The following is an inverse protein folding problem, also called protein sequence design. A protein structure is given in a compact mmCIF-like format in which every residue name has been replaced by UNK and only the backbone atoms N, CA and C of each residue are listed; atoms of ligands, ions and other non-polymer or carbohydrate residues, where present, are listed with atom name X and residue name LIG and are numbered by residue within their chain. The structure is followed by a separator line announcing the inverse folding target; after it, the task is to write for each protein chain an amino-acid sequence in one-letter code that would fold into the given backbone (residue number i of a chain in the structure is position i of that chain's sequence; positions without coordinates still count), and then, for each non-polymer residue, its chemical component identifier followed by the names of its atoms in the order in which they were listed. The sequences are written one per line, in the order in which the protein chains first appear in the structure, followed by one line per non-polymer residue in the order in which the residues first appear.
data_IF_605432931530
#
_entry.id   IF_605432931530
#
_cell.length_a   1.000
_cell.length_b   1.000
_cell.length_c   1.000
_cell.angle_alpha   90.00
_cell.angle_beta   90.00
_cell.angle_gamma   90.00
#
_symmetry.space_group_name_H-M   'P 1'
#
loop_
_entity.id
_entity.type
_entity.pdbx_description
1 polymer ?
#
# COMPACT_ATOMS: atom_id res chain seq x y z
N UNK A 1 10.62 -7.63 -6.41
CA UNK A 1 12.07 -6.50 -6.62
C UNK A 1 12.04 -5.04 -6.35
N UNK A 2 10.61 -4.49 -6.27
CA UNK A 2 11.24 -3.31 -5.75
C UNK A 2 11.28 -3.25 -3.97
N UNK A 3 11.10 -4.10 -3.53
CA UNK A 3 11.22 -4.09 -1.95
C UNK A 3 12.81 -4.06 -1.77
N UNK A 4 13.14 -5.31 -2.34
CA UNK A 4 14.49 -5.47 -2.65
C UNK A 4 15.91 -4.33 -2.90
N UNK A 5 15.22 -3.63 -3.62
CA UNK A 5 15.64 -2.31 -4.26
C UNK A 5 15.62 -0.79 -3.85
N UNK A 6 14.56 -0.87 -3.35
CA UNK A 6 14.43 0.69 -2.18
C UNK A 6 14.59 0.35 -0.90
N UNK A 7 15.35 -0.79 -0.61
CA UNK A 7 16.12 -1.15 1.18
C UNK A 7 17.41 -1.06 1.01
N UNK A 8 17.55 -0.63 -0.22
CA UNK A 8 19.29 -0.11 -0.33
C UNK A 8 19.81 1.04 0.30
N UNK A 9 20.86 1.14 0.59
CA UNK A 9 21.58 2.23 1.22
C UNK A 9 21.39 3.53 0.69
N UNK A 10 20.96 4.91 1.03
CA UNK A 10 20.71 5.60 0.32
C UNK A 10 22.35 6.47 -0.21
N UNK A 11 22.53 7.15 -0.72
CA UNK A 11 21.44 7.57 -1.99
C UNK A 11 21.01 6.70 -3.28
N UNK A 12 21.20 5.58 -3.35
CA UNK A 12 21.25 4.50 -4.40
C UNK A 12 20.35 4.43 -4.89
N UNK A 13 19.47 4.48 -4.45
CA UNK A 13 17.81 3.82 -5.29
C UNK A 13 16.94 5.58 -5.94
N UNK A 14 17.97 6.16 -4.65
CA UNK A 14 17.19 7.52 -5.39
C UNK A 14 17.53 8.35 -6.18
N UNK A 15 18.69 7.90 -6.17
CA UNK A 15 19.67 8.35 -7.61
C UNK A 15 19.13 7.94 -9.08
N UNK A 16 19.18 6.60 -8.71
CA UNK A 16 19.01 5.55 -9.85
C UNK A 16 16.71 6.08 -10.42
N UNK A 17 16.27 5.75 -9.22
CA UNK A 17 15.16 6.64 -10.07
C UNK A 17 15.02 8.01 -10.75
N UNK A 18 15.45 8.63 -9.86
CA UNK A 18 16.19 10.11 -10.29
C UNK A 18 16.41 10.45 -11.70
N UNK A 19 17.08 9.99 -12.60
CA UNK A 19 17.93 9.51 -13.88
C UNK A 19 16.70 9.31 -14.87
N UNK A 20 15.45 8.66 -14.34
CA UNK A 20 14.02 8.99 -15.18
C UNK A 20 12.52 8.01 -13.95
N UNK A 21 12.08 9.24 -13.32
CA UNK A 21 11.41 8.98 -12.47
C UNK A 21 10.06 8.79 -13.25
N UNK A 22 9.59 9.27 -14.50
CA UNK A 22 8.79 9.05 -15.37
C UNK A 22 8.25 7.69 -15.33
N UNK A 23 9.23 7.01 -15.82
CA UNK A 23 9.53 5.47 -16.23
C UNK A 23 9.23 4.93 -15.30
N UNK A 24 9.86 5.10 -14.19
CA UNK A 24 10.11 4.31 -12.93
C UNK A 24 8.27 3.93 -12.79
N UNK A 25 7.54 5.57 -12.37
CA UNK A 25 6.47 5.71 -11.94
C UNK A 25 5.34 4.91 -12.89
N UNK A 26 5.87 4.94 -13.89
CA UNK A 26 4.88 4.19 -15.57
C UNK A 26 5.02 3.17 -15.23
N UNK A 27 6.28 2.06 -14.96
CA UNK A 27 6.23 0.88 -14.55
C UNK A 27 5.61 0.45 -13.45
N UNK A 28 5.61 1.41 -12.32
CA UNK A 28 4.99 1.11 -11.05
C UNK A 28 3.49 0.86 -11.14
N UNK A 29 3.02 1.93 -11.89
CA UNK A 29 1.47 2.06 -11.81
C UNK A 29 1.24 0.85 -12.79
N UNK A 30 1.57 0.60 -13.81
CA UNK A 30 1.09 -0.32 -15.19
C UNK A 30 0.91 -1.36 -14.58
N UNK A 31 2.29 -2.39 -14.05
CA UNK A 31 2.44 -3.48 -13.74
C UNK A 31 1.70 -4.01 -12.33
N UNK A 32 1.42 -2.75 -11.22
CA UNK A 32 0.56 -3.39 -10.21
C UNK A 32 -0.89 -3.17 -10.63
N UNK A 33 -1.16 -2.17 -11.05
CA UNK A 33 -2.96 -1.75 -11.75
C UNK A 33 -3.31 -3.13 -12.75
N UNK A 34 -2.48 -3.67 -13.09
CA UNK A 34 -3.12 -4.90 -14.50
C UNK A 34 -3.34 -3.80 -15.83
N UNK A 35 -2.30 -2.92 -16.10
CA UNK A 35 -2.45 -2.02 -17.33
C UNK A 35 -3.70 -1.33 -16.86
N UNK A 36 -3.99 -1.02 -15.98
CA UNK A 36 -5.22 0.20 -15.82
C UNK A 36 -4.62 1.46 -16.15
N UNK A 37 -5.57 2.56 -16.92
CA UNK A 37 -5.61 3.64 -17.40
C UNK A 37 -5.63 4.62 -16.08
N UNK A 38 -4.94 5.79 -15.55
CA UNK A 38 -4.74 6.36 -14.55
C UNK A 38 -5.42 7.89 -14.65
N UNK A 39 -5.26 7.84 -15.86
CA UNK A 39 -5.67 9.93 -16.26
C UNK A 39 -4.58 10.60 -16.35
N UNK A 40 -5.44 11.40 -15.60
CA UNK A 40 -4.57 12.81 -14.83
C UNK A 40 -3.75 12.10 -13.43
N UNK A 41 -4.54 11.24 -12.82
CA UNK A 41 -3.67 10.54 -11.40
C UNK A 41 -2.17 10.26 -11.59
N UNK A 42 -2.18 9.59 -12.68
CA UNK A 42 -0.75 9.44 -12.83
C UNK A 42 0.45 10.82 -13.42
N UNK A 43 -0.01 11.95 -13.44
CA UNK A 43 0.42 13.14 -13.51
C UNK A 43 0.69 13.53 -12.30
N UNK A 44 -0.27 13.60 -11.26
CA UNK A 44 -0.18 13.88 -9.79
C UNK A 44 0.89 12.70 -9.19
N UNK A 45 1.26 11.51 -9.51
CA UNK A 45 2.25 11.17 -9.25
C UNK A 45 3.25 11.06 -9.30
N UNK A 46 3.57 11.40 -11.26
CA UNK A 46 4.72 12.22 -11.15
C UNK A 46 5.49 13.28 -10.85
N UNK A 47 4.75 14.29 -10.36
CA UNK A 47 4.36 15.68 -9.90
C UNK A 47 5.47 15.60 -8.29
N UNK A 48 4.84 14.22 -7.73
CA UNK A 48 5.29 14.03 -6.15
C UNK A 48 6.65 13.59 -6.12
N UNK A 49 6.50 12.37 -7.29
CA UNK A 49 8.17 11.92 -7.45
C UNK A 49 9.39 12.06 -7.90
N UNK A 50 8.95 13.54 -8.43
CA UNK A 50 10.25 14.47 -8.99
C UNK A 50 10.79 15.66 -7.94
N UNK A 51 10.14 15.18 -6.81
CA UNK A 51 10.90 15.89 -5.68
C UNK A 51 11.74 14.87 -4.82
N UNK A 52 12.82 15.37 -4.80
CA UNK A 52 14.55 14.53 -4.06
C UNK A 52 13.63 13.97 -3.11
N UNK A 53 13.05 15.33 -1.56
CA UNK A 53 12.71 14.48 -0.65
C UNK A 53 11.39 13.68 -0.71
N UNK A 54 10.47 13.72 -1.58
CA UNK A 54 9.57 13.05 -1.23
C UNK A 54 10.01 11.43 -1.95
N UNK A 55 10.54 11.24 -2.57
CA UNK A 55 11.56 10.15 -3.45
C UNK A 55 11.71 9.64 -2.04
N UNK A 56 13.04 10.71 -1.96
CA UNK A 56 14.13 10.10 -0.35
C UNK A 56 13.33 9.16 0.81
N UNK A 57 11.58 10.31 1.43
CA UNK A 57 10.90 9.49 2.40
C UNK A 57 10.24 8.53 1.89
N UNK A 58 10.25 8.24 0.78
CA UNK A 58 9.25 7.14 0.18
C UNK A 58 10.25 5.86 0.52
N UNK A 59 11.78 6.37 -0.19
CA UNK A 59 12.66 5.10 0.01
C UNK A 59 13.16 4.50 1.41
N UNK A 60 12.83 5.67 2.93
CA UNK A 60 12.96 5.41 4.06
C UNK A 60 11.74 4.69 4.65
N UNK A 61 10.80 5.02 4.05
CA UNK A 61 9.27 3.83 4.33
C UNK A 61 10.10 2.94 3.93
N UNK A 62 10.43 2.17 3.39
CA UNK A 62 10.82 0.64 2.56
C UNK A 62 12.18 0.28 3.71
N UNK A 63 12.73 1.23 4.04
CA UNK A 63 13.94 1.35 5.05
C UNK A 63 13.42 0.97 5.93
N UNK A 64 12.69 1.52 7.00
CA UNK A 64 12.35 1.49 8.18
C UNK A 64 11.41 0.30 8.29
N UNK A 65 10.76 0.12 6.82
CA UNK A 65 9.46 -1.63 6.95
C UNK A 65 10.43 -2.71 7.01
N UNK A 66 12.00 -2.42 6.67
CA UNK A 66 13.06 -3.81 6.95
C UNK A 66 13.62 -4.03 7.89
N UNK A 67 13.93 -2.67 8.97
CA UNK A 67 14.43 -2.56 10.06
C UNK A 67 13.81 -2.24 11.12
N UNK A 68 13.46 -1.21 11.97
CA UNK A 68 12.88 -0.46 12.94
C UNK A 68 11.64 -1.54 12.97
N UNK A 69 10.65 -1.16 12.15
CA UNK A 69 9.37 -1.77 12.00
C UNK A 69 9.45 -3.81 12.68
N UNK A 70 9.91 -3.87 11.93
CA UNK A 70 10.27 -5.62 12.48
C UNK A 70 10.56 -5.91 14.04
N UNK A 71 11.48 -4.77 14.25
CA UNK A 71 11.56 -4.78 15.86
C UNK A 71 10.23 -4.20 16.93
N UNK A 72 9.47 -3.25 16.59
CA UNK A 72 8.54 -2.95 16.49
C UNK A 72 7.27 -3.82 16.72
N UNK A 73 7.33 -4.75 15.51
CA UNK A 73 6.27 -5.57 15.35
C UNK A 73 6.77 -6.80 16.36
N UNK A 74 7.43 -7.07 16.43
CA UNK A 74 8.11 -8.37 17.56
C UNK A 74 8.04 -7.47 19.20
N UNK A 75 8.23 -6.25 19.25
CA UNK A 75 7.73 -5.85 20.90
C UNK A 75 6.29 -5.82 21.21
N UNK A 76 5.72 -5.83 19.75
CA UNK A 76 3.68 -5.69 19.89
C UNK A 76 3.07 -6.86 19.91
N UNK A 77 4.17 -7.80 19.11
CA UNK A 77 3.40 -9.11 18.87
C UNK A 77 2.20 -9.95 19.34
N UNK A 78 1.90 -9.30 20.92
CA UNK A 78 1.09 -9.92 21.77
C UNK A 78 0.40 -8.77 22.29
N UNK A 79 0.30 -7.93 21.63
CA UNK A 79 -1.12 -6.52 22.08
C UNK A 79 -1.73 -6.79 20.97
N UNK A 80 -3.23 -6.51 21.25
CA UNK A 80 -4.06 -6.53 20.10
C UNK A 80 -5.09 -4.88 20.21
N UNK A 81 -5.26 -4.58 18.81
CA UNK A 81 -5.73 -3.30 18.85
C UNK A 81 -7.43 -3.68 19.51
N UNK A 82 -8.57 -3.02 20.00
CA UNK A 82 -9.30 -3.42 20.97
C UNK A 82 -10.33 -1.95 20.18
N UNK A 83 -10.16 -1.54 18.62
CA UNK A 83 -10.62 -1.08 17.69
C UNK A 83 -11.61 -2.03 16.28
N UNK A 84 -12.95 -1.78 16.24
CA UNK A 84 -13.27 -2.15 14.78
C UNK A 84 -12.39 -1.90 13.80
N UNK A 85 -11.78 -2.83 12.94
CA UNK A 85 -10.84 -2.72 11.96
C UNK A 85 -11.91 -3.45 10.88
N UNK A 86 -11.92 -2.12 9.39
CA UNK A 86 -12.08 -2.88 8.30
C UNK A 86 -10.87 -3.14 7.67
N UNK A 87 -10.79 -4.36 6.51
CA UNK A 87 -9.38 -4.00 5.67
C UNK A 87 -10.26 -4.34 4.28
N UNK A 88 -9.45 -3.64 3.30
CA UNK A 88 -10.30 -3.51 1.65
C UNK A 88 -8.82 -3.81 0.84
N UNK A 89 -9.08 -4.66 0.15
CA UNK A 89 -7.83 -5.33 -0.62
C UNK A 89 -8.05 -6.12 -2.52
N UNK A 90 -7.25 -5.65 -3.03
CA UNK A 90 -7.58 -5.65 -4.27
C UNK A 90 -7.23 -7.19 -5.08
N UNK A 91 -8.27 -7.73 -5.42
CA UNK A 91 -8.51 -9.25 -5.56
C UNK A 91 -7.72 -9.67 -6.63
N UNK A 92 -6.91 -8.55 -7.63
CA UNK A 92 -6.38 -8.90 -8.86
C UNK A 92 -4.83 -8.82 -8.50
N UNK A 93 -4.61 -8.20 -7.27
CA UNK A 93 -3.52 -7.74 -6.84
C UNK A 93 -2.77 -9.12 -5.94
N UNK A 94 -1.13 -8.97 -5.38
CA UNK A 94 -0.57 -9.98 -4.59
C UNK A 94 -1.26 -10.63 -3.54
N UNK A 95 -1.70 -9.20 -2.99
CA UNK A 95 -2.37 -9.50 -1.45
C UNK A 95 -3.97 -10.68 -1.47
N UNK A 96 -4.81 -10.19 -2.73
CA UNK A 96 -6.07 -10.98 -2.95
C UNK A 96 -5.38 -12.29 -3.32
N UNK A 97 -4.51 -12.45 -4.10
CA UNK A 97 -4.08 -13.49 -4.54
C UNK A 97 -3.65 -14.30 -3.80
N UNK A 98 -2.40 -13.90 -2.86
CA UNK A 98 -1.51 -14.95 -2.15
C UNK A 98 -1.67 -14.74 -0.33
N UNK A 99 -2.66 -14.24 -0.22
CA UNK A 99 -2.63 -13.72 1.61
C UNK A 99 -4.45 -13.88 1.70
N UNK A 100 -4.68 -14.15 2.73
CA UNK A 100 -5.98 -14.23 3.59
C UNK A 100 -5.52 -12.76 4.45
N UNK A 101 -6.35 -12.15 4.13
CA UNK A 101 -5.55 -10.90 4.78
C UNK A 101 -6.89 -10.81 6.23
N UNK A 102 -8.13 -11.04 6.17
CA UNK A 102 -8.92 -11.57 7.20
C UNK A 102 -8.24 -12.00 8.15
N UNK A 103 -7.96 -13.65 8.12
CA UNK A 103 -7.30 -14.08 9.14
C UNK A 103 -5.88 -14.09 9.51
N UNK A 104 -5.01 -13.02 8.82
CA UNK A 104 -3.84 -12.73 9.12
C UNK A 104 -4.64 -11.29 10.15
N UNK A 105 -4.96 -10.25 9.70
CA UNK A 105 -5.14 -9.17 10.91
C UNK A 105 -6.21 -9.49 12.24
N UNK A 106 -7.21 -10.50 11.99
CA UNK A 106 -7.69 -11.33 12.84
C UNK A 106 -6.62 -11.42 14.28
N UNK A 107 -5.32 -12.09 13.70
CA UNK A 107 -4.12 -11.98 15.22
C UNK A 107 -3.93 -10.82 15.84
N UNK A 108 -4.12 -9.62 15.17
CA UNK A 108 -3.80 -8.14 15.64
C UNK A 108 -5.16 -7.63 16.28
N UNK A 109 -6.33 -8.23 16.39
CA UNK A 109 -7.22 -7.86 16.97
C UNK A 109 -7.80 -8.53 17.97
N UNK A 110 -8.57 -7.92 19.21
CA UNK A 110 -9.37 -8.54 19.88
C UNK A 110 -10.91 -8.55 19.72
N UNK A 111 -11.30 -7.91 18.59
CA UNK A 111 -12.81 -7.45 18.03
C UNK A 111 -12.57 -8.31 16.77
N UNK A 112 -13.85 -8.54 16.06
CA UNK A 112 -13.60 -9.48 14.94
C UNK A 112 -13.18 -8.43 13.74
N UNK A 113 -12.67 -9.12 12.75
CA UNK A 113 -12.14 -8.08 11.91
C UNK A 113 -12.40 -8.12 10.00
N UNK A 114 -13.29 -7.18 9.59
CA UNK A 114 -14.32 -7.05 8.90
C UNK A 114 -13.21 -6.85 7.52
N UNK A 115 -13.72 -7.60 6.02
CA UNK A 115 -13.02 -7.05 5.08
C UNK A 115 -13.64 -7.81 3.78
N UNK A 116 -13.03 -6.84 3.02
CA UNK A 116 -13.82 -7.23 1.81
C UNK A 116 -12.97 -6.49 0.08
N UNK A 117 -12.42 -7.79 -0.32
CA UNK A 117 -12.20 -7.86 -1.60
C UNK A 117 -12.81 -6.57 -2.60
N UNK A 118 -11.95 -5.88 -3.28
CA UNK A 118 -12.51 -5.14 -4.68
C UNK A 118 -11.83 -5.66 -5.77
N UNK A 119 -13.18 -5.55 -6.94
CA UNK A 119 -12.27 -5.91 -8.00
C UNK A 119 -11.67 -4.85 -8.84
N UNK A 120 -10.41 -4.93 -8.22
CA UNK A 120 -8.90 -4.05 -8.69
C UNK A 120 -7.88 -5.01 -8.72
N UNK A 121 -6.71 -4.16 -9.04
CA UNK A 121 -5.67 -4.84 -9.22
C UNK A 121 -4.87 -4.38 -7.39
N UNK A 122 -3.53 -3.45 -7.23
CA UNK A 122 -3.17 -2.77 -5.97
C UNK A 122 -3.88 -1.53 -5.74
N UNK A 123 -4.22 -0.44 -6.98
CA UNK A 123 -4.44 0.38 -6.71
C UNK A 123 -6.31 0.93 -6.46
N UNK A 124 -6.82 0.38 -5.07
CA UNK A 124 -7.96 0.00 -5.09
C UNK A 124 -9.08 1.58 -5.01
N UNK A 125 -8.53 2.56 -4.53
CA UNK A 125 -8.94 3.89 -4.90
C UNK A 125 -9.52 4.21 -6.05
N UNK A 126 -8.46 4.14 -6.97
CA UNK A 126 -8.40 4.61 -8.35
C UNK A 126 -8.71 3.58 -9.11
N UNK A 127 -8.88 2.46 -9.15
CA UNK A 127 -9.33 1.42 -10.13
C UNK A 127 -10.79 1.09 -9.60
N UNK A 128 -11.32 1.24 -8.40
CA UNK A 128 -12.79 1.01 -7.99
C UNK A 128 -12.92 1.98 -7.19
N UNK A 129 -13.29 3.13 -6.96
CA UNK A 129 -13.70 4.23 -6.17
C UNK A 129 -15.02 4.12 -5.70
N UNK A 130 -15.76 3.30 -6.52
CA UNK A 130 -17.54 3.43 -6.21
C UNK A 130 -17.41 2.21 -5.02
N UNK A 131 -16.82 1.21 -5.56
CA UNK A 131 -17.00 -0.05 -4.91
C UNK A 131 -15.60 0.57 -2.81
N UNK A 132 -15.05 1.08 -3.02
CA UNK A 132 -14.46 1.28 -1.77
C UNK A 132 -14.99 2.63 -0.82
N UNK A 133 -15.58 3.87 -1.53
CA UNK A 133 -16.25 4.46 -0.89
C UNK A 133 -17.89 3.96 -0.17
N UNK A 134 -18.54 3.17 -0.99
CA UNK A 134 -19.41 2.00 -0.47
C UNK A 134 -19.57 1.31 0.94
N UNK A 135 -18.16 0.61 0.81
CA UNK A 135 -17.54 0.08 2.12
C UNK A 135 -17.17 0.73 3.04
N UNK A 136 -16.49 1.80 2.94
CA UNK A 136 -16.12 2.70 3.48
C UNK A 136 -17.07 3.51 4.47
N UNK A 137 -17.94 4.09 3.80
CA UNK A 137 -19.48 4.07 4.17
C UNK A 137 -20.23 3.16 5.13
N UNK A 138 -20.56 2.10 4.60
CA UNK A 138 -21.22 1.37 5.52
C UNK A 138 -20.13 0.71 6.71
N UNK A 139 -19.04 0.55 6.53
CA UNK A 139 -18.07 0.62 7.90
C UNK A 139 -17.51 1.32 9.01
N UNK A 140 -17.85 2.64 8.32
CA UNK A 140 -18.34 4.38 9.47
C UNK A 140 -19.49 4.26 9.98
N UNK A 141 -20.85 4.20 8.87
CA UNK A 141 -22.70 4.01 9.69
C UNK A 141 -22.44 2.81 10.20
N UNK A 142 -21.65 1.79 10.65
CA UNK A 142 -22.09 1.13 11.25
C UNK A 142 -21.47 0.73 12.92
N UNK A 143 -20.24 2.06 12.86
CA UNK A 143 -19.17 2.14 14.32
C UNK A 143 -18.80 3.05 14.67
N UNK A 144 -20.16 4.56 14.21
CA UNK A 144 -20.44 5.83 14.62
C UNK A 144 -21.46 5.44 15.39
#
# INVERSE_FOLDING_TARGET
FHWFFLIQPAPLPERMIMTDPKKWIKNCLNKWSGNHKFGNVEEAYLKSFKQKKRLHASCEDYRASATIDLDHDKKDRNKKLNIPIQILWGKKGVIGKQFNSIKIWQRYSSKKVYGVGINSGHFIPEQNPKQVIFQLKKFFLKHL
#
